data_IF_289152900070
#
_entry.id   IF_289152900070
#
_cell.length_a   1.000
_cell.length_b   1.000
_cell.length_c   1.000
_cell.angle_alpha   90.00
_cell.angle_beta   90.00
_cell.angle_gamma   90.00
#
_symmetry.space_group_name_H-M   'P 1'
#
loop_
_entity.id
_entity.type
_entity.pdbx_description
1 polymer ?
#
# COMPACT_ATOMS: atom_id res chain seq x y z
N UNK A 1 -4.80 -1.47 2.45
CA UNK A 1 -4.27 -2.75 2.90
C UNK A 1 -3.01 -2.54 4.22
N UNK A 2 -2.38 -3.84 4.48
CA UNK A 2 -1.54 -3.67 5.31
C UNK A 2 -0.01 -3.40 4.46
N UNK A 3 1.10 -4.17 5.21
CA UNK A 3 2.37 -4.06 4.34
C UNK A 3 2.65 -5.41 4.43
N UNK A 4 3.58 -5.89 3.25
CA UNK A 4 4.04 -6.59 2.67
C UNK A 4 4.79 -8.22 3.39
N UNK A 5 4.71 -9.06 3.19
CA UNK A 5 4.76 -10.02 4.53
C UNK A 5 6.80 -9.76 4.32
N UNK A 6 7.22 -9.96 5.55
CA UNK A 6 8.89 -10.00 5.74
C UNK A 6 9.22 -8.55 5.66
N UNK A 7 9.01 -7.59 5.86
CA UNK A 7 9.12 -5.77 5.77
C UNK A 7 9.36 -5.81 7.48
N UNK A 8 8.40 -6.20 8.29
CA UNK A 8 8.69 -5.85 9.50
C UNK A 8 9.58 -7.29 10.67
N UNK A 9 10.66 -6.74 10.77
CA UNK A 9 11.63 -7.69 11.67
C UNK A 9 11.04 -8.61 12.43
N UNK A 10 10.64 -9.87 12.26
CA UNK A 10 10.55 -10.86 13.22
C UNK A 10 8.78 -10.42 13.55
N UNK A 11 8.17 -10.09 12.63
CA UNK A 11 6.74 -10.37 12.60
C UNK A 11 6.02 -10.92 10.91
N UNK A 12 5.59 -11.73 10.87
CA UNK A 12 5.09 -12.78 10.08
C UNK A 12 3.80 -12.04 9.40
N UNK A 13 3.71 -11.46 8.04
CA UNK A 13 1.96 -11.11 7.43
C UNK A 13 0.75 -12.39 8.20
N UNK A 14 -0.11 -12.59 8.89
CA UNK A 14 -0.88 -13.45 9.07
C UNK A 14 -1.76 -13.51 7.64
N UNK A 15 -2.04 -12.28 7.18
CA UNK A 15 -3.25 -12.28 5.97
C UNK A 15 -2.23 -11.88 4.61
N UNK A 16 -1.43 -12.33 3.96
CA UNK A 16 -0.64 -12.22 2.73
C UNK A 16 -1.34 -12.84 1.72
N UNK A 17 -1.76 -12.54 0.97
CA UNK A 17 -2.13 -13.22 -0.65
C UNK A 17 -1.30 -12.39 -1.80
N UNK A 18 -0.93 -13.52 -2.18
CA UNK A 18 0.37 -13.01 -3.85
C UNK A 18 -0.08 -13.47 -5.15
N UNK A 19 -0.28 -12.14 -5.87
CA UNK A 19 -0.92 -12.00 -7.49
C UNK A 19 -0.15 -12.30 -8.31
N UNK A 20 0.36 -12.73 -9.60
CA UNK A 20 0.59 -12.17 -10.41
C UNK A 20 0.77 -11.12 -11.46
N UNK A 21 -1.18 -10.58 -11.11
CA UNK A 21 -1.44 -9.60 -12.05
C UNK A 21 -1.32 -8.27 -10.73
N UNK A 22 -0.94 -8.19 -9.59
CA UNK A 22 -1.17 -7.04 -8.70
C UNK A 22 -0.15 -6.98 -7.90
N UNK A 23 0.25 -8.27 -7.56
CA UNK A 23 1.57 -7.71 -5.90
C UNK A 23 1.48 -8.59 -4.78
N UNK A 24 1.50 -8.06 -4.00
CA UNK A 24 1.23 -8.89 -2.45
C UNK A 24 -0.10 -7.98 -2.20
N UNK A 25 -0.67 -8.50 -1.24
CA UNK A 25 -2.08 -7.95 -0.58
C UNK A 25 -1.94 -8.23 0.56
N UNK A 26 -1.40 -7.78 1.58
CA UNK A 26 -1.60 -7.58 2.95
C UNK A 26 -2.77 -7.23 3.51
N UNK A 27 -3.38 -8.05 4.27
CA UNK A 27 -4.90 -8.05 5.12
C UNK A 27 -4.58 -7.39 6.49
N UNK A 28 -3.68 -7.21 7.06
CA UNK A 28 -2.84 -5.99 8.46
C UNK A 28 -3.47 -4.76 8.23
N UNK A 29 -3.87 -4.29 7.36
CA UNK A 29 -4.11 -2.57 7.09
C UNK A 29 -5.58 -2.15 7.63
N UNK A 30 -6.13 -0.81 7.89
CA UNK A 30 -7.36 -1.06 8.45
C UNK A 30 -8.44 -0.79 7.08
N UNK A 31 -7.99 -0.42 5.92
CA UNK A 31 -8.97 -0.64 4.91
C UNK A 31 -8.46 -1.65 4.21
N UNK A 32 -9.18 -2.24 3.52
CA UNK A 32 -9.01 -3.83 2.94
C UNK A 32 -10.15 -4.06 1.86
N UNK A 33 -10.45 -5.10 1.04
CA UNK A 33 -11.51 -5.63 0.57
C UNK A 33 -12.11 -6.82 1.04
N UNK A 34 -12.74 -6.48 1.30
CA UNK A 34 -14.37 -7.33 1.80
C UNK A 34 -13.93 -7.57 3.42
N UNK A 35 -13.59 -6.44 4.20
CA UNK A 35 -13.13 -6.29 5.36
C UNK A 35 -13.98 -5.46 6.46
N UNK A 36 -14.14 -5.95 7.88
CA UNK A 36 -14.60 -4.64 8.47
C UNK A 36 -13.86 -4.58 9.47
N UNK A 37 -13.50 -3.86 9.76
CA UNK A 37 -12.15 -3.29 11.16
C UNK A 37 -13.11 -2.44 11.40
N UNK A 38 -13.30 -1.82 12.91
CA UNK A 38 -13.81 -1.17 13.58
C UNK A 38 -12.63 -0.31 14.47
N UNK A 39 -13.01 0.37 15.21
CA UNK A 39 -11.67 1.31 16.39
C UNK A 39 -11.04 0.19 17.00
N UNK A 40 -12.05 -0.17 17.67
CA UNK A 40 -11.46 -1.43 18.48
C UNK A 40 -10.41 -2.42 18.17
N UNK A 41 -10.53 -2.63 16.29
CA UNK A 41 -9.48 -3.35 15.63
C UNK A 41 -7.88 -3.03 15.36
N UNK A 42 -7.59 -1.35 15.92
CA UNK A 42 -6.57 -0.39 15.96
C UNK A 42 -5.59 -1.01 16.98
N UNK A 43 -5.12 -2.03 16.97
CA UNK A 43 -4.78 -2.28 18.46
C UNK A 43 -2.97 -1.26 18.94
N UNK A 44 -2.31 -1.37 17.70
CA UNK A 44 -1.47 -0.32 18.01
C UNK A 44 -1.65 0.69 17.90
N UNK A 45 -2.72 1.66 18.36
CA UNK A 45 -3.68 2.73 18.57
C UNK A 45 -3.76 3.55 17.13
N UNK A 46 -4.87 3.96 17.14
CA UNK A 46 -5.13 5.09 16.27
C UNK A 46 -4.41 6.11 15.77
N UNK A 47 -3.90 6.69 16.54
CA UNK A 47 -2.43 7.84 16.27
C UNK A 47 -1.11 7.56 15.67
N UNK A 48 -0.95 6.26 15.48
CA UNK A 48 0.41 5.28 14.91
C UNK A 48 -0.04 4.11 13.52
N UNK A 49 -1.29 4.46 13.22
CA UNK A 49 -1.50 3.93 12.16
C UNK A 49 -2.20 4.11 11.07
N UNK A 50 -1.69 4.37 9.94
CA UNK A 50 -1.91 5.28 8.67
C UNK A 50 -2.95 4.62 7.98
N UNK A 51 -4.24 5.37 7.72
CA UNK A 51 -4.83 4.86 6.81
C UNK A 51 -5.43 5.10 5.59
N UNK A 52 -4.56 6.42 5.41
CA UNK A 52 -4.45 7.14 3.78
C UNK A 52 -3.00 7.46 3.55
N UNK A 53 -2.29 7.43 2.50
CA UNK A 53 -1.03 8.13 1.98
C UNK A 53 -0.96 8.81 0.90
N UNK A 54 -0.42 9.68 0.68
CA UNK A 54 -0.66 10.47 -0.72
C UNK A 54 0.01 10.28 -1.59
N UNK A 55 -0.46 10.23 -3.21
CA UNK A 55 0.17 9.72 -4.19
C UNK A 55 -0.30 11.19 -5.10
N UNK A 56 0.93 12.02 -5.26
CA UNK A 56 0.41 13.34 -6.39
C UNK A 56 1.56 13.58 -7.34
N UNK A 57 2.34 12.66 -7.51
CA UNK A 57 3.20 12.16 -8.61
C UNK A 57 3.34 10.87 -9.81
N UNK A 58 3.83 11.58 -10.77
CA UNK A 58 3.99 10.12 -11.78
C UNK A 58 5.19 9.10 -11.51
N UNK A 59 5.16 8.10 -11.94
CA UNK A 59 6.32 7.39 -12.03
C UNK A 59 6.90 7.09 -13.47
N UNK A 60 8.30 6.62 -12.98
CA UNK A 60 9.01 6.64 -14.64
C UNK A 60 9.83 5.71 -14.28
N UNK A 61 9.71 4.89 -16.06
CA UNK A 61 10.46 3.26 -15.83
C UNK A 61 12.10 3.95 -16.39
N UNK A 62 12.80 2.51 -16.20
CA UNK A 62 14.19 2.44 -16.59
C UNK A 62 14.20 3.19 -17.50
N UNK A 63 13.77 3.19 -18.85
CA UNK A 63 14.28 4.23 -19.70
C UNK A 63 13.52 5.62 -19.32
N UNK A 64 12.91 6.07 -18.36
CA UNK A 64 12.83 7.25 -17.88
C UNK A 64 11.07 7.99 -18.45
N UNK A 65 10.74 7.14 -19.31
CA UNK A 65 9.06 7.25 -19.52
C UNK A 65 8.33 7.45 -18.70
N UNK A 66 7.48 8.63 -18.23
CA UNK A 66 6.73 9.49 -17.52
C UNK A 66 5.45 8.39 -17.55
N UNK A 67 4.56 7.82 -16.26
CA UNK A 67 3.32 6.80 -16.17
C UNK A 67 2.67 7.26 -15.28
N UNK A 68 1.47 7.19 -15.64
CA UNK A 68 0.26 7.70 -14.88
C UNK A 68 -0.30 6.43 -13.99
N UNK A 69 0.72 5.66 -12.89
CA UNK A 69 0.68 4.47 -12.37
C UNK A 69 -0.63 4.99 -10.99
N UNK A 70 -1.30 5.65 -11.04
CA UNK A 70 -1.77 5.79 -9.44
C UNK A 70 -2.61 4.41 -9.19
N UNK A 71 -2.62 4.32 -8.31
CA UNK A 71 -3.49 2.81 -7.42
C UNK A 71 -4.55 2.70 -7.50
N UNK A 72 -5.55 4.23 -7.85
CA UNK A 72 -6.86 4.22 -8.49
C UNK A 72 -6.99 3.38 -9.04
N UNK A 73 -5.89 3.15 -10.04
CA UNK A 73 -6.07 2.88 -11.82
C UNK A 73 -6.64 3.76 -12.45
N UNK A 74 -7.64 3.43 -13.57
CA UNK A 74 -8.28 4.30 -14.28
C UNK A 74 -9.86 4.55 -13.60
N UNK A 75 -10.14 4.07 -12.53
CA UNK A 75 -11.31 3.59 -11.60
C UNK A 75 -11.63 4.81 -10.55
N UNK A 76 -10.61 5.44 -9.63
CA UNK A 76 -10.78 6.30 -8.59
C UNK A 76 -10.58 5.82 -7.25
N UNK A 77 -11.81 4.72 -6.89
CA UNK A 77 -11.93 4.33 -5.91
C UNK A 77 -12.19 2.34 -6.01
N UNK A 78 -12.51 1.91 -4.80
CA UNK A 78 -12.55 0.49 -4.76
C UNK A 78 -13.91 0.45 -4.84
N UNK A 79 -14.02 -0.55 -6.45
CA UNK A 79 -15.46 -1.04 -6.96
C UNK A 79 -15.88 -2.67 -6.72
N UNK A 80 -15.34 -2.85 -5.91
CA UNK A 80 -15.19 -3.89 -5.39
C UNK A 80 -14.41 -5.63 -5.82
N UNK A 81 -14.27 -7.00 -5.34
CA UNK A 81 -13.54 -7.30 -5.91
C UNK A 81 -14.22 -8.55 -5.91
N UNK A 82 -12.97 -9.48 -7.01
CA UNK A 82 -13.94 -10.60 -7.76
C UNK A 82 -13.95 -11.84 -6.98
N UNK A 83 -14.22 -11.94 -5.58
CA UNK A 83 -14.11 -12.78 -4.49
C UNK A 83 -14.77 -11.90 -3.28
N UNK A 84 -15.47 -13.06 -2.43
CA UNK A 84 -16.32 -12.31 -1.18
C UNK A 84 -14.76 -13.14 -0.24
N UNK A 85 -14.01 -13.19 -0.46
CA UNK A 85 -12.73 -14.11 0.61
C UNK A 85 -12.06 -12.71 0.79
N UNK A 86 -11.29 -12.43 2.10
CA UNK A 86 -10.33 -11.76 2.36
C UNK A 86 -9.01 -12.59 2.50
N UNK A 87 -7.89 -11.73 1.99
CA UNK A 87 -6.55 -12.08 2.47
C UNK A 87 -5.91 -13.06 3.57
N UNK A 88 -5.57 -14.46 3.59
CA UNK A 88 -5.16 -14.83 2.68
C UNK A 88 -5.67 -15.79 1.55
N UNK A 89 -6.89 -15.71 1.68
CA UNK A 89 -7.76 -17.00 0.87
C UNK A 89 -8.54 -16.46 -0.28
N UNK A 90 -8.12 -15.11 -0.91
CA UNK A 90 -8.96 -14.85 -2.01
C UNK A 90 -8.84 -16.06 -3.35
N UNK A 91 -10.08 -16.16 -3.82
CA UNK A 91 -10.18 -17.46 -4.81
C UNK A 91 -10.47 -16.44 -6.53
N UNK A 92 -10.61 -15.45 -6.23
CA UNK A 92 -11.24 -14.62 -7.33
C UNK A 92 -10.25 -13.41 -7.75
N UNK A 93 -10.76 -12.51 -8.63
CA UNK A 93 -9.94 -11.70 -9.02
C UNK A 93 -9.49 -10.47 -8.40
N UNK A 94 -8.18 -10.33 -7.78
CA UNK A 94 -7.70 -9.83 -6.41
C UNK A 94 -7.86 -8.16 -6.51
N UNK A 95 -8.35 -7.54 -7.68
CA UNK A 95 -8.50 -6.11 -7.52
C UNK A 95 -8.73 -5.11 -6.65
N UNK A 96 -8.25 -4.82 -6.13
CA UNK A 96 -8.54 -3.78 -4.32
C UNK A 96 -8.27 -2.27 -4.64
N UNK A 97 -8.41 -1.53 -6.46
CA UNK A 97 -8.41 -0.38 -6.72
C UNK A 97 -8.50 0.24 -5.64
N UNK A 98 -7.02 1.18 -5.20
CA UNK A 98 -7.25 1.95 -4.34
C UNK A 98 -6.46 1.56 -2.91
N UNK A 99 -6.90 0.62 -2.41
CA UNK A 99 -6.32 0.06 -1.13
C UNK A 99 -5.03 -1.15 -1.79
N UNK A 100 -3.94 -0.16 -1.13
CA UNK A 100 -2.48 -0.88 -1.61
C UNK A 100 -1.84 -1.27 -0.46
N UNK A 101 -0.83 -2.25 -0.66
CA UNK A 101 -0.15 -2.65 0.42
C UNK A 101 1.60 -2.28 0.28
N UNK A 102 1.83 -1.73 1.26
CA UNK A 102 3.55 -1.11 1.67
C UNK A 102 4.31 -1.76 1.12
N UNK A 103 4.95 -1.78 0.18
CA UNK A 103 6.05 -2.56 -0.08
C UNK A 103 7.50 -2.29 -0.55
N UNK A 104 7.36 -0.79 -1.20
CA UNK A 104 8.67 -0.05 -1.29
C UNK A 104 8.62 1.32 -0.30
N UNK A 105 9.97 1.76 -0.44
CA UNK A 105 10.43 3.25 -0.10
C UNK A 105 9.16 4.19 -0.43
N UNK A 106 9.13 5.14 0.44
CA UNK A 106 8.53 5.90 -0.09
C UNK A 106 9.51 6.84 -0.98
N UNK A 107 8.74 7.21 -2.18
CA UNK A 107 9.43 8.28 -3.35
C UNK A 107 9.73 6.97 -4.49
N UNK A 108 9.71 6.02 -4.07
CA UNK A 108 10.30 4.70 -4.76
C UNK A 108 9.21 5.09 -6.23
N UNK A 109 9.66 6.06 -6.78
CA UNK A 109 8.76 6.16 -8.29
C UNK A 109 9.61 6.65 -9.52
N UNK A 110 10.75 5.74 -9.50
CA UNK A 110 11.97 5.80 -10.36
C UNK A 110 12.41 4.19 -10.78
N UNK A 111 12.80 3.96 -12.12
CA UNK A 111 13.88 2.62 -12.31
C UNK A 111 12.43 1.67 -12.25
N UNK A 112 11.22 1.32 -12.83
CA UNK A 112 10.66 0.27 -12.89
C UNK A 112 10.59 -0.10 -14.26
N UNK A 113 10.08 -1.36 -14.90
CA UNK A 113 9.99 -2.25 -15.90
C UNK A 113 9.42 -1.19 -16.64
N UNK A 114 10.07 -1.53 -18.14
CA UNK A 114 8.79 -1.01 -19.67
C UNK A 114 8.50 -1.74 -19.98
N UNK A 115 7.60 -1.23 -20.73
CA UNK A 115 6.69 -0.27 -21.15
C UNK A 115 5.99 -0.09 -19.54
N UNK A 116 5.25 -1.10 -18.97
CA UNK A 116 4.08 -1.20 -18.02
C UNK A 116 4.38 -1.59 -16.63
N UNK A 117 5.87 -1.75 -16.52
CA UNK A 117 6.35 -1.98 -14.81
C UNK A 117 5.87 -3.53 -15.00
N UNK A 118 5.73 -4.21 -13.63
CA UNK A 118 6.14 -5.49 -13.40
C UNK A 118 4.59 -6.05 -12.40
N UNK A 119 3.76 -6.20 -12.82
CA UNK A 119 2.43 -6.10 -12.27
C UNK A 119 2.71 -7.73 -11.20
N UNK A 120 3.45 -8.37 -11.16
CA UNK A 120 4.05 -9.43 -9.95
C UNK A 120 4.75 -8.80 -8.84
N UNK A 121 5.43 -7.74 -9.19
CA UNK A 121 5.79 -6.81 -8.05
C UNK A 121 5.25 -5.90 -7.51
N UNK A 122 3.96 -5.60 -8.43
CA UNK A 122 3.18 -4.97 -7.96
C UNK A 122 2.56 -3.42 -8.01
N UNK A 123 3.64 -3.25 -9.10
CA UNK A 123 4.26 -1.48 -9.64
C UNK A 123 3.89 -1.88 -11.06
N UNK A 124 2.66 -1.03 -11.38
CA UNK A 124 2.45 -1.22 -13.50
C UNK A 124 1.16 -0.38 -13.40
N UNK A 125 1.01 -0.66 -14.59
CA UNK A 125 -0.84 -0.15 -15.39
C UNK A 125 -0.70 -1.41 -16.57
N UNK A 126 -1.99 -1.88 -16.32
CA UNK A 126 -1.88 -3.16 -17.28
C UNK A 126 -3.96 -3.10 -17.43
N UNK A 127 -3.99 -2.89 -19.07
CA UNK A 127 -5.78 -2.92 -18.65
C UNK A 127 -6.56 -2.65 -17.44
N UNK A 128 -6.42 -0.91 -17.39
CA UNK A 128 -7.15 -0.69 -16.16
C UNK A 128 -7.14 -0.95 -14.83
N UNK A 129 -5.90 -1.59 -14.98
CA UNK A 129 -5.26 -2.64 -13.53
C UNK A 129 -3.88 -1.70 -13.18
N UNK A 130 -3.78 -1.06 -12.02
CA UNK A 130 -2.86 -0.95 -11.60
C UNK A 130 -2.38 -2.07 -10.35
N UNK A 131 -1.27 -2.04 -9.92
CA UNK A 131 -0.54 -2.81 -9.30
C UNK A 131 -0.98 -2.59 -7.78
N UNK A 132 -1.42 -3.28 -6.80
CA UNK A 132 -1.22 -3.02 -5.11
C UNK A 132 -0.18 -2.52 -4.98
N UNK A 133 1.32 -2.38 -4.88
CA UNK A 133 2.02 -2.31 -4.43
C UNK A 133 3.27 -1.00 -4.74
N UNK A 134 1.90 0.06 -5.12
CA UNK A 134 2.72 0.96 -5.92
C UNK A 134 3.22 2.08 -4.43
N UNK A 135 4.60 2.66 -4.59
CA UNK A 135 5.09 3.63 -3.71
C UNK A 135 4.08 4.40 -3.47
N UNK A 136 4.22 4.80 -2.15
CA UNK A 136 3.93 6.41 -1.66
C UNK A 136 4.30 7.21 -2.17
N UNK A 137 4.41 8.35 -2.89
CA UNK A 137 5.09 9.45 -3.61
C UNK A 137 4.48 10.90 -3.25
N UNK A 138 5.17 12.03 -3.92
CA UNK A 138 4.45 13.53 -3.68
C UNK A 138 5.66 14.17 -4.55
N UNK A 139 5.24 15.39 -5.22
CA UNK A 139 5.89 16.13 -5.67
C UNK A 139 6.62 17.48 -4.72
N UNK A 140 5.89 16.65 -3.78
CA UNK A 140 6.68 17.97 -2.05
C UNK A 140 7.85 17.14 -1.79
N UNK A 141 8.79 18.25 -1.52
CA UNK A 141 10.52 17.53 -1.24
C UNK A 141 10.10 16.49 -0.22
N UNK A 142 10.92 15.78 -0.03
CA UNK A 142 11.55 15.12 1.15
C UNK A 142 10.02 14.21 2.09
N UNK A 143 9.25 13.41 1.47
CA UNK A 143 8.44 12.90 1.55
C UNK A 143 6.63 13.39 0.96
N UNK A 144 6.01 12.28 1.90
CA UNK A 144 4.80 12.40 1.86
C UNK A 144 3.63 12.85 3.15
N UNK A 145 2.23 13.55 2.36
CA UNK A 145 1.58 13.80 3.72
C UNK A 145 0.65 12.13 4.19
N UNK A 146 0.48 11.61 5.09
CA UNK A 146 -0.28 10.36 5.38
C UNK A 146 -1.51 10.85 6.59
N UNK A 147 -2.32 9.98 6.23
CA UNK A 147 -3.51 10.64 7.43
C UNK A 147 -3.70 9.07 8.09
N UNK A 148 -3.65 9.84 9.53
CA UNK A 148 -3.97 8.37 10.98
C UNK A 148 -5.29 7.96 10.60
N UNK A 149 -5.50 7.11 11.85
CA UNK A 149 -6.65 6.72 11.88
C UNK A 149 -7.60 7.40 12.85
N UNK A 150 -7.01 8.22 13.89
CA UNK A 150 -7.43 9.08 15.13
C UNK A 150 -7.38 10.79 14.10
N UNK A 151 -7.29 10.84 12.27
CA UNK A 151 -7.98 11.72 11.87
C UNK A 151 -6.17 13.15 11.79
N UNK A 152 -5.44 12.84 12.43
CA UNK A 152 -4.46 14.02 12.22
C UNK A 152 -3.86 13.73 10.90
N UNK A 153 -3.57 14.77 10.46
CA UNK A 153 -2.06 14.24 9.33
C UNK A 153 -0.37 14.64 9.53
N UNK A 154 0.42 13.63 9.37
CA UNK A 154 1.40 13.53 9.57
C UNK A 154 2.40 13.67 8.00
N UNK A 155 3.39 14.53 7.77
CA UNK A 155 4.52 14.23 6.95
C UNK A 155 5.55 13.07 7.42
N UNK A 156 5.48 12.29 6.82
CA UNK A 156 6.41 11.11 6.34
C UNK A 156 7.72 11.10 5.92
N UNK A 157 8.32 11.26 6.28
CA UNK A 157 9.83 11.56 5.29
C UNK A 157 10.00 10.60 4.54
N UNK A 158 11.26 10.76 3.32
CA UNK A 158 11.11 9.56 2.23
C UNK A 158 12.69 9.04 2.70
N UNK A 159 12.91 9.70 3.95
CA UNK A 159 14.57 8.77 4.67
C UNK A 159 13.61 7.59 5.31
N UNK A 160 12.85 7.49 5.86
CA UNK A 160 11.79 6.89 6.77
C UNK A 160 12.27 5.00 6.74
N UNK A 161 12.86 4.50 7.64
CA UNK A 161 13.12 2.87 7.35
C UNK A 161 11.46 2.23 7.22
N UNK A 162 11.76 1.42 5.97
CA UNK A 162 10.46 0.86 5.10
C UNK A 162 10.19 0.15 6.11
N UNK A 163 10.70 -0.89 7.36
CA UNK A 163 9.90 -1.51 8.58
C UNK A 163 9.10 -0.70 8.76
N UNK A 164 9.47 1.17 9.38
CA UNK A 164 8.65 1.89 9.93
C UNK A 164 7.61 1.78 9.53
N UNK A 165 7.28 2.47 7.90
CA UNK A 165 6.56 2.64 7.48
C UNK A 165 5.22 1.25 7.23
N UNK A 166 6.08 0.17 7.08
CA UNK A 166 5.40 -1.04 7.25
C UNK A 166 4.57 -1.46 8.60
N UNK A 167 5.32 -0.96 9.43
CA UNK A 167 4.32 -0.93 10.93
C UNK A 167 2.92 0.30 11.30
N UNK A 168 3.70 1.39 10.24
CA UNK A 168 2.48 2.65 9.89
C UNK A 168 1.08 2.14 9.30
N UNK A 169 1.44 1.06 8.70
CA UNK A 169 0.01 0.67 7.75
C UNK A 169 -0.65 -0.87 7.83
N UNK A 170 0.13 -1.49 9.40
CA UNK A 170 -0.10 -2.37 10.17
C UNK A 170 -1.21 -2.22 11.17
N UNK A 171 -1.91 -2.48 11.88
CA UNK A 171 -2.72 -2.39 12.87
C UNK A 171 -3.05 -3.29 14.14
N UNK A 172 -2.11 -4.30 13.79
CA UNK A 172 -2.13 -5.75 14.73
C UNK A 172 -0.47 -6.22 14.95
N UNK A 173 0.31 -5.44 14.48
CA UNK A 173 1.29 -5.90 14.74
C UNK A 173 2.06 -5.81 16.13
N UNK A 174 1.42 -5.51 16.92
CA UNK A 174 1.41 -5.13 18.35
C UNK A 174 2.97 -4.14 18.74
N UNK A 175 3.16 -3.02 17.67
CA UNK A 175 4.83 -2.32 17.50
C UNK A 175 4.25 -1.43 17.00
N UNK A 176 3.16 -0.68 17.93
CA UNK A 176 3.32 0.75 17.87
C UNK A 176 4.43 1.11 17.67
N UNK A 177 4.28 2.77 17.03
CA UNK A 177 5.92 3.44 16.58
C UNK A 177 6.17 4.46 17.56
N UNK A 178 7.31 5.02 17.83
CA UNK A 178 7.04 6.37 18.57
C UNK A 178 6.79 7.43 17.33
N UNK A 179 7.23 8.81 17.61
CA UNK A 179 6.96 10.06 17.23
C UNK A 179 8.33 9.68 16.54
N UNK A 180 7.84 10.41 14.41
CA UNK A 180 8.22 9.97 13.42
C UNK A 180 8.48 11.42 12.71
#
# INVERSE_FOLDING_TARGET
>A
MGAANGLIPGYTEPSNFTSANIGELGGSGVLGANTLNGLKDIRDGSSNVMLIGEQSTFYFTATGAQKDWRTSAGLGFQIGVGTTAVPPNFTGNPFTFGFYTIRYPINKNRGWADPNGNMALGVGYQAYIAGANMPLNSAHPGGVNILLCDGSVRFASESMELSTLARLANRIDGRPIDAF
#
